data_IF_197738691197
#
_entry.id   IF_197738691197
#
_cell.length_a   1.000
_cell.length_b   1.000
_cell.length_c   1.000
_cell.angle_alpha   90.00
_cell.angle_beta   90.00
_cell.angle_gamma   90.00
#
_symmetry.space_group_name_H-M   'P 1'
#
loop_
_entity.id
_entity.type
_entity.pdbx_description
1 polymer ?
#
# COMPACT_ATOMS: atom_id res chain seq x y z
N UNK A 1 -45.94 47.37 23.10
CA UNK A 1 -45.82 46.05 23.88
C UNK A 1 -44.08 45.79 23.21
N UNK A 2 -43.18 45.79 23.48
CA UNK A 2 -41.69 45.45 23.36
C UNK A 2 -41.28 44.22 23.45
N UNK A 3 -40.61 44.13 21.83
CA UNK A 3 -39.21 43.11 21.82
C UNK A 3 -39.44 41.73 22.06
N UNK A 4 -39.19 40.94 21.91
CA UNK A 4 -37.95 39.75 21.83
C UNK A 4 -38.23 38.41 20.86
N UNK A 5 -37.17 38.88 19.88
CA UNK A 5 -36.71 38.07 19.14
C UNK A 5 -35.71 37.40 19.52
N UNK A 6 -35.94 35.58 20.25
CA UNK A 6 -34.22 35.36 20.42
C UNK A 6 -33.53 35.07 19.43
N UNK A 7 -32.26 35.23 19.44
CA UNK A 7 -31.35 35.25 19.42
C UNK A 7 -30.42 33.79 19.23
N UNK A 8 -30.27 33.44 18.05
CA UNK A 8 -29.13 32.80 17.62
C UNK A 8 -27.89 32.45 18.84
N UNK A 9 -27.88 30.51 19.04
CA UNK A 9 -27.29 30.34 19.64
C UNK A 9 -26.23 28.83 18.64
N UNK A 10 -25.25 29.19 17.95
CA UNK A 10 -24.90 28.32 17.22
C UNK A 10 -23.48 28.09 18.14
N UNK A 11 -23.96 26.90 18.97
CA UNK A 11 -23.09 25.83 19.59
C UNK A 11 -22.12 24.82 18.38
N UNK A 12 -21.27 25.77 17.96
CA UNK A 12 -20.20 25.21 16.79
C UNK A 12 -19.55 24.62 18.26
N UNK A 13 -19.63 23.30 18.62
CA UNK A 13 -18.63 22.64 19.43
C UNK A 13 -17.44 22.08 18.63
N UNK A 14 -16.33 22.69 18.71
CA UNK A 14 -15.13 22.21 18.16
C UNK A 14 -15.02 21.04 19.27
N UNK A 15 -15.19 19.90 19.01
CA UNK A 15 -14.01 18.90 19.90
C UNK A 15 -12.68 19.09 19.07
N UNK A 16 -12.09 19.26 20.33
CA UNK A 16 -10.78 19.51 19.88
C UNK A 16 -10.33 17.51 20.19
N UNK A 17 -9.94 17.24 18.88
CA UNK A 17 -9.59 15.76 18.65
C UNK A 17 -8.31 15.13 19.24
N UNK A 18 -8.60 14.96 20.72
CA UNK A 18 -7.63 13.50 21.47
C UNK A 18 -7.64 12.43 20.38
N UNK A 19 -7.01 12.11 19.03
CA UNK A 19 -7.38 10.86 18.13
C UNK A 19 -7.24 9.85 19.06
N UNK A 20 -7.69 9.30 19.12
CA UNK A 20 -7.22 8.63 20.56
C UNK A 20 -6.14 7.34 19.54
N UNK A 21 -5.57 6.63 20.05
CA UNK A 21 -4.60 5.46 19.47
C UNK A 21 -5.36 4.39 18.67
N UNK A 22 -6.67 4.24 18.90
CA UNK A 22 -7.91 3.52 18.12
C UNK A 22 -7.67 4.06 16.67
N UNK A 23 -7.73 5.57 16.30
CA UNK A 23 -7.76 6.39 14.88
C UNK A 23 -6.96 5.63 14.12
N UNK A 24 -5.55 5.34 14.75
CA UNK A 24 -4.69 4.92 14.15
C UNK A 24 -4.38 3.69 13.24
N UNK A 25 -6.11 2.87 14.16
CA UNK A 25 -6.01 1.44 13.41
C UNK A 25 -7.60 2.03 12.92
N UNK A 26 -8.63 3.14 13.03
CA UNK A 26 -9.31 3.21 12.31
C UNK A 26 -9.27 4.27 11.27
N UNK A 27 -7.67 3.79 10.41
CA UNK A 27 -7.83 4.16 9.20
C UNK A 27 -9.15 3.58 8.09
N UNK A 28 -9.57 2.47 8.65
CA UNK A 28 -11.46 2.32 8.44
C UNK A 28 -12.13 3.09 8.33
N UNK A 29 -11.95 4.57 8.65
CA UNK A 29 -12.62 5.63 8.63
C UNK A 29 -12.23 6.81 7.47
N UNK A 30 -11.21 6.41 6.85
CA UNK A 30 -10.44 6.93 5.41
C UNK A 30 -12.21 7.01 4.97
N UNK A 31 -12.51 8.31 4.11
CA UNK A 31 -13.60 7.90 2.94
C UNK A 31 -13.51 7.39 1.82
N UNK A 32 -14.11 6.34 1.52
CA UNK A 32 -14.05 5.38 0.31
C UNK A 32 -14.65 6.37 -1.23
N UNK A 33 -14.05 7.54 -1.04
CA UNK A 33 -13.82 8.33 -1.93
C UNK A 33 -12.77 8.64 -2.16
N UNK A 34 -11.85 8.29 -3.93
CA UNK A 34 -10.99 8.00 -3.60
C UNK A 34 -10.20 9.74 -4.45
N UNK A 35 -8.88 9.79 -3.86
CA UNK A 35 -8.33 11.27 -3.55
C UNK A 35 -8.07 11.99 -4.68
N UNK A 36 -8.59 12.90 -5.44
CA UNK A 36 -8.72 13.83 -6.45
C UNK A 36 -6.89 13.70 -7.32
N UNK A 37 -5.77 13.11 -6.59
CA UNK A 37 -4.81 13.56 -7.35
C UNK A 37 -4.60 11.76 -7.84
N UNK A 38 -3.86 11.42 -8.56
CA UNK A 38 -3.55 10.21 -9.86
C UNK A 38 -2.68 9.37 -8.96
N UNK A 39 -1.66 10.15 -8.10
CA UNK A 39 -0.92 8.36 -7.24
C UNK A 39 -1.55 8.64 -6.06
N UNK A 40 -2.85 9.42 -5.61
CA UNK A 40 -3.46 9.01 -4.42
C UNK A 40 -4.64 8.07 -4.97
N UNK A 41 -5.38 7.92 -6.23
CA UNK A 41 -6.30 6.95 -6.57
C UNK A 41 -5.35 5.39 -7.11
N UNK A 42 -4.16 6.09 -7.40
CA UNK A 42 -3.28 4.42 -7.63
C UNK A 42 -3.16 3.70 -5.92
N UNK A 43 -2.76 4.68 -5.53
CA UNK A 43 -2.25 3.77 -4.38
C UNK A 43 -3.40 3.62 -3.08
N UNK A 44 -4.82 4.08 -3.02
CA UNK A 44 -5.83 3.96 -3.40
C UNK A 44 -6.60 2.63 -3.42
N UNK A 45 -6.37 2.29 -4.61
CA UNK A 45 -6.67 1.37 -5.65
C UNK A 45 -6.05 0.07 -5.14
N UNK A 46 -4.37 0.13 -4.80
CA UNK A 46 -4.37 -1.34 -4.06
C UNK A 46 -4.05 -1.42 -2.59
N UNK A 47 -4.52 -0.15 -1.91
CA UNK A 47 -4.61 -0.51 -0.60
C UNK A 47 -6.23 -1.28 -0.72
N UNK A 48 -7.06 -0.94 -1.07
CA UNK A 48 -8.38 -1.46 -1.49
C UNK A 48 -8.58 -2.67 -1.73
N UNK A 49 -7.57 -3.05 -3.19
CA UNK A 49 -7.39 -4.48 -3.32
C UNK A 49 -6.73 -5.74 -2.62
N UNK A 50 -6.06 -4.87 -1.55
CA UNK A 50 -5.13 -5.63 -0.29
C UNK A 50 -6.35 -6.21 0.56
N UNK A 51 -6.95 -4.89 1.25
CA UNK A 51 -8.26 -5.12 1.83
C UNK A 51 -8.81 -6.12 1.76
N UNK A 52 -9.56 -5.79 -0.03
CA UNK A 52 -10.33 -6.91 -0.28
C UNK A 52 -9.77 -8.63 -0.62
N UNK A 53 -8.72 -8.89 -0.90
CA UNK A 53 -8.02 -9.78 -1.24
C UNK A 53 -7.75 -10.87 0.19
N UNK A 54 -7.48 -9.98 0.82
CA UNK A 54 -6.83 -10.51 2.61
C UNK A 54 -8.11 -10.79 3.42
N UNK A 55 -9.17 -10.29 3.29
CA UNK A 55 -10.03 -9.60 4.12
C UNK A 55 -9.89 -8.84 5.55
N UNK A 56 -8.93 -8.15 5.25
CA UNK A 56 -8.39 -7.08 6.14
C UNK A 56 -9.31 -6.60 7.10
N UNK A 57 -10.52 -6.18 7.01
CA UNK A 57 -11.58 -5.73 7.21
C UNK A 57 -12.59 -6.49 8.35
N UNK A 58 -12.09 -7.87 8.14
CA UNK A 58 -12.83 -8.67 9.27
C UNK A 58 -11.77 -8.86 10.57
N UNK A 59 -10.55 -8.90 10.19
CA UNK A 59 -9.54 -9.04 11.26
C UNK A 59 -9.44 -8.21 12.80
N UNK A 60 -9.31 -8.84 14.16
CA UNK A 60 -9.15 -8.01 15.07
C UNK A 60 -8.24 -7.06 14.71
N UNK A 61 -8.06 -5.99 15.42
CA UNK A 61 -7.04 -4.94 15.48
C UNK A 61 -5.54 -5.00 15.58
N UNK A 62 -5.46 -6.45 17.04
CA UNK A 62 -4.47 -7.33 17.52
C UNK A 62 -3.77 -7.90 15.41
N UNK A 63 -4.21 -8.70 15.12
CA UNK A 63 -4.34 -10.06 14.13
C UNK A 63 -4.27 -8.84 13.01
N UNK A 64 -4.31 -7.66 12.89
CA UNK A 64 -4.13 -6.76 11.63
C UNK A 64 -2.80 -6.33 11.63
N UNK A 65 -2.10 -6.26 13.27
CA UNK A 65 -0.79 -5.88 13.35
C UNK A 65 0.19 -7.10 13.09
N UNK A 66 -0.04 -8.10 13.34
CA UNK A 66 0.67 -9.06 12.66
C UNK A 66 0.66 -9.59 11.67
N UNK A 67 -0.64 -9.25 10.88
CA UNK A 67 -0.35 -9.81 9.62
C UNK A 67 -0.46 -8.42 8.63
N UNK A 68 0.14 -7.08 8.61
CA UNK A 68 0.91 -6.16 8.20
C UNK A 68 2.13 -6.23 8.72
N UNK A 69 3.07 -6.76 9.52
CA UNK A 69 3.72 -7.38 9.69
C UNK A 69 4.65 -8.76 8.97
N UNK A 70 4.51 -9.57 9.12
CA UNK A 70 4.12 -10.31 8.06
C UNK A 70 4.43 -10.32 6.69
N UNK A 71 3.52 -9.73 5.95
CA UNK A 71 3.27 -9.22 4.99
C UNK A 71 4.26 -8.25 4.47
N UNK A 72 5.28 -7.11 5.49
CA UNK A 72 5.59 -6.87 5.36
C UNK A 72 6.89 -7.16 5.00
N UNK A 73 7.51 -8.45 6.22
CA UNK A 73 8.71 -8.79 6.21
C UNK A 73 8.49 -9.95 4.68
N UNK A 74 7.32 -10.46 4.55
CA UNK A 74 7.78 -11.20 3.21
C UNK A 74 7.61 -10.32 1.83
N UNK A 75 7.26 -9.28 1.84
CA UNK A 75 7.40 -8.44 0.84
C UNK A 75 8.82 -7.67 0.35
N UNK A 76 9.40 -7.36 1.76
CA UNK A 76 10.36 -6.75 1.78
C UNK A 76 11.85 -7.92 1.07
N UNK A 77 11.50 -9.36 2.20
CA UNK A 77 12.61 -10.09 1.39
C UNK A 77 12.33 -10.27 -0.13
N UNK A 78 11.08 -10.41 -0.49
CA UNK A 78 11.14 -11.00 -1.78
C UNK A 78 11.92 -9.51 -2.60
N UNK A 79 11.51 -8.16 -2.18
CA UNK A 79 12.22 -7.30 -2.92
C UNK A 79 13.58 -6.99 -2.88
N UNK A 80 14.44 -7.89 -1.69
CA UNK A 80 15.62 -7.95 -1.57
C UNK A 80 16.25 -9.18 -2.80
N UNK A 81 15.50 -10.22 -2.61
CA UNK A 81 15.44 -11.10 -3.41
C UNK A 81 15.52 -10.84 -4.94
N UNK A 82 14.49 -10.01 -5.48
CA UNK A 82 14.26 -9.60 -7.00
C UNK A 82 15.58 -8.45 -7.07
N UNK A 83 15.71 -7.71 -6.34
CA UNK A 83 16.95 -6.66 -6.40
C UNK A 83 18.68 -7.48 -6.32
N UNK A 84 18.67 -8.41 -5.69
CA UNK A 84 20.04 -9.48 -5.64
C UNK A 84 19.66 -10.39 -6.39
N UNK A 85 19.16 -11.18 -6.78
CA UNK A 85 18.71 -12.34 -8.08
C UNK A 85 18.51 -12.56 -8.85
N UNK A 86 17.55 -11.32 -9.24
CA UNK A 86 17.30 -10.66 -10.79
C UNK A 86 18.14 -10.22 -11.72
N UNK A 87 19.30 -9.61 -11.31
CA UNK A 87 20.64 -8.83 -12.13
C UNK A 87 21.52 -9.89 -12.40
N UNK A 88 21.73 -11.13 -11.79
CA UNK A 88 22.48 -11.78 -11.58
C UNK A 88 21.71 -13.42 -13.00
N UNK A 89 20.73 -13.63 -12.60
CA UNK A 89 19.95 -14.69 -13.61
C UNK A 89 19.50 -13.87 -14.97
N UNK A 90 19.73 -12.47 -14.73
CA UNK A 90 19.30 -11.58 -16.20
C UNK A 90 20.89 -11.74 -17.34
N UNK A 91 21.96 -11.67 -16.43
CA UNK A 91 22.86 -11.31 -16.85
C UNK A 91 23.50 -13.15 -17.75
N UNK A 92 23.48 -13.79 -17.09
CA UNK A 92 23.77 -15.35 -17.92
C UNK A 92 23.01 -15.94 -18.55
N UNK A 93 21.30 -15.43 -18.76
CA UNK A 93 20.59 -15.45 -19.66
C UNK A 93 20.51 -14.75 -21.02
N UNK A 94 21.14 -13.32 -20.39
CA UNK A 94 20.83 -12.49 -21.47
C UNK A 94 22.14 -13.25 -22.90
N UNK A 95 23.07 -13.41 -21.84
CA UNK A 95 24.38 -13.88 -22.68
C UNK A 95 23.99 -15.33 -23.39
N UNK A 96 23.69 -16.55 -23.05
CA UNK A 96 22.55 -16.93 -23.89
C UNK A 96 22.09 -16.92 -24.73
N UNK A 97 20.98 -15.48 -24.65
CA UNK A 97 19.98 -15.28 -25.55
C UNK A 97 20.93 -14.78 -26.38
N UNK A 98 21.93 -13.60 -26.27
CA UNK A 98 22.91 -13.30 -27.48
C UNK A 98 24.05 -14.45 -28.50
N UNK A 99 23.86 -15.69 -27.84
CA UNK A 99 24.43 -16.36 -28.49
C UNK A 99 23.34 -17.38 -29.27
N UNK A 100 22.02 -17.25 -29.15
CA UNK A 100 20.69 -17.67 -30.12
C UNK A 100 20.64 -17.29 -31.10
N UNK A 101 20.33 -15.79 -30.63
CA UNK A 101 20.15 -14.57 -31.36
C UNK A 101 21.43 -14.50 -32.64
N UNK A 102 22.39 -13.84 -32.02
CA UNK A 102 23.38 -13.89 -33.14
C UNK A 102 24.42 -14.89 -33.97
N UNK A 103 23.75 -16.02 -33.79
CA UNK A 103 24.05 -17.32 -34.49
C UNK A 103 25.53 -17.72 -34.29
N UNK A 104 26.50 -17.16 -34.03
CA UNK A 104 28.05 -17.12 -33.19
C UNK A 104 28.37 -18.77 -32.84
N UNK A 105 27.66 -20.13 -33.31
CA UNK A 105 28.13 -21.21 -33.61
C UNK A 105 29.93 -21.19 -33.96
N UNK A 106 30.87 -21.03 -32.88
CA UNK A 106 32.04 -21.07 -33.07
C UNK A 106 32.34 -21.36 -31.85
N UNK A 107 32.91 -22.91 -31.94
CA UNK A 107 33.83 -23.56 -30.97
C UNK A 107 34.85 -23.03 -30.52
N UNK A 108 34.97 -22.38 -29.50
CA UNK A 108 36.65 -22.78 -28.81
C UNK A 108 36.13 -23.44 -26.94
N UNK A 109 36.22 -24.45 -26.60
CA UNK A 109 37.23 -25.59 -26.47
C UNK A 109 38.29 -24.77 -25.39
N UNK A 110 38.20 -24.55 -24.22
CA UNK A 110 39.11 -24.78 -23.63
C UNK A 110 38.75 -24.49 -22.03
#
# INVERSE_FOLDING_TARGET
MTSSKPARSSHHVHHEDSVPLTSLFAIELAPYKPPSSHLGAFLWRKRVWLEVTFGVSVLEPWEKILYITVLTVLSSLFGIWIYKYLPHQLSTTYARARYYVSGQEHQALI
#
